data_IF_204921518478
#
_entry.id   IF_204921518478
#
_cell.length_a   1.000
_cell.length_b   1.000
_cell.length_c   1.000
_cell.angle_alpha   90.00
_cell.angle_beta   90.00
_cell.angle_gamma   90.00
#
_symmetry.space_group_name_H-M   'P 1'
#
loop_
_entity.id
_entity.type
_entity.pdbx_description
1 polymer ?
#
# COMPACT_ATOMS: atom_id res chain seq x y z
N UNK A 1 11.94 -7.18 34.68
CA UNK A 1 12.20 -6.28 34.05
C UNK A 1 11.92 -5.55 33.46
N UNK A 2 11.81 -4.16 33.44
CA UNK A 2 10.97 -3.39 32.49
C UNK A 2 11.80 -2.53 31.43
N UNK A 3 11.72 -2.93 30.77
CA UNK A 3 12.48 -2.25 29.02
C UNK A 3 11.90 -0.75 29.22
N UNK A 4 13.46 -0.35 29.16
CA UNK A 4 12.98 1.66 28.85
C UNK A 4 12.16 1.76 27.98
N UNK A 5 11.92 3.35 27.61
CA UNK A 5 11.42 3.63 27.21
C UNK A 5 10.60 3.30 25.95
N UNK A 6 9.57 2.26 26.50
CA UNK A 6 8.36 1.96 25.81
C UNK A 6 6.91 2.57 25.94
N UNK A 7 6.93 3.48 27.05
CA UNK A 7 5.35 4.05 27.41
C UNK A 7 6.51 5.48 27.44
N UNK A 8 7.53 6.23 28.16
CA UNK A 8 8.57 7.25 28.16
C UNK A 8 8.85 7.72 27.12
N UNK A 9 9.04 9.08 26.46
CA UNK A 9 9.72 9.41 25.20
C UNK A 9 11.46 9.36 25.94
N UNK A 10 12.44 9.36 25.27
CA UNK A 10 13.52 9.53 25.29
C UNK A 10 13.97 10.88 25.20
N UNK A 11 15.29 11.22 26.61
CA UNK A 11 14.93 13.01 26.21
C UNK A 11 15.96 13.25 24.96
N UNK A 12 16.36 12.68 24.23
CA UNK A 12 17.25 12.88 23.15
C UNK A 12 16.70 12.97 21.99
N UNK A 13 15.37 12.29 21.43
CA UNK A 13 15.04 12.33 20.37
C UNK A 13 13.32 12.47 20.35
N UNK A 14 12.68 12.37 21.99
CA UNK A 14 11.25 12.90 22.09
C UNK A 14 10.50 11.47 21.76
N UNK A 15 11.06 10.31 20.90
CA UNK A 15 10.81 9.34 20.60
C UNK A 15 10.26 7.84 21.52
N UNK A 16 9.46 7.17 21.27
CA UNK A 16 9.47 6.12 22.18
C UNK A 16 10.34 4.74 21.35
N UNK A 17 10.49 3.80 21.79
CA UNK A 17 10.93 2.84 20.98
C UNK A 17 10.13 2.43 20.14
N UNK A 18 8.90 1.98 19.98
CA UNK A 18 7.73 1.30 19.30
C UNK A 18 7.83 2.49 18.07
N UNK A 19 7.86 3.78 18.18
CA UNK A 19 7.79 4.38 17.43
C UNK A 19 9.07 4.53 16.36
N UNK A 20 10.16 5.17 17.16
CA UNK A 20 11.17 4.36 16.34
C UNK A 20 11.23 2.95 15.53
N UNK A 21 10.85 1.89 16.58
CA UNK A 21 10.52 0.73 15.13
C UNK A 21 9.79 0.83 13.83
N UNK A 22 8.43 1.31 14.50
CA UNK A 22 7.84 1.83 13.31
C UNK A 22 8.83 2.34 11.87
N UNK A 23 9.27 3.71 12.55
CA UNK A 23 10.02 4.55 11.45
C UNK A 23 11.32 3.49 10.99
N UNK A 24 11.92 2.88 11.29
CA UNK A 24 12.67 1.90 10.46
C UNK A 24 12.29 0.84 9.97
N UNK A 25 11.50 0.28 10.51
CA UNK A 25 10.45 -0.93 9.20
C UNK A 25 9.78 0.15 8.05
N UNK A 26 9.52 1.51 8.33
CA UNK A 26 8.50 1.76 6.82
C UNK A 26 10.00 2.30 5.84
N UNK A 27 11.02 2.31 6.56
CA UNK A 27 12.45 2.57 5.82
C UNK A 27 12.74 1.55 5.43
N UNK A 28 12.93 0.33 5.68
CA UNK A 28 13.14 -0.87 5.10
C UNK A 28 12.28 -1.07 3.77
N UNK A 29 10.93 -0.35 4.04
CA UNK A 29 9.56 -1.22 3.43
C UNK A 29 10.09 -0.31 1.90
N UNK A 30 10.29 0.71 1.91
CA UNK A 30 10.65 2.38 0.90
C UNK A 30 11.72 1.85 0.26
N UNK A 31 13.09 0.94 0.78
CA UNK A 31 13.65 0.49 0.11
C UNK A 31 13.66 -1.01 -0.98
N UNK A 32 12.96 -1.84 -0.15
CA UNK A 32 12.21 -3.14 -0.63
C UNK A 32 11.62 -2.78 -2.30
N UNK A 33 10.46 -1.40 -1.86
CA UNK A 33 9.71 -1.25 -3.54
C UNK A 33 11.21 -0.66 -3.84
N UNK A 34 11.56 0.57 -3.48
CA UNK A 34 13.01 1.12 -4.17
C UNK A 34 13.74 0.14 -5.02
N UNK A 35 13.83 -1.46 -4.73
CA UNK A 35 14.61 -2.47 -5.51
C UNK A 35 13.68 -2.79 -6.87
N UNK A 36 12.01 -3.14 -6.52
CA UNK A 36 11.01 -3.31 -7.48
C UNK A 36 11.04 -2.25 -8.64
N UNK A 37 10.96 -0.98 -8.08
CA UNK A 37 10.87 0.04 -9.17
C UNK A 37 12.40 0.05 -10.02
N UNK A 38 13.40 0.08 -9.36
CA UNK A 38 14.71 0.02 -9.83
C UNK A 38 14.71 -1.08 -11.26
N UNK A 39 14.47 -2.29 -10.47
CA UNK A 39 14.34 -3.48 -11.54
C UNK A 39 13.20 -3.11 -12.95
N UNK A 40 11.75 -2.85 -12.42
CA UNK A 40 10.79 -2.07 -13.49
C UNK A 40 11.96 -1.07 -14.58
N UNK A 41 12.61 -0.35 -14.01
CA UNK A 41 13.13 0.89 -14.63
C UNK A 41 14.41 0.35 -15.80
N UNK A 42 14.75 -0.54 -14.85
CA UNK A 42 16.43 -1.28 -15.67
C UNK A 42 15.86 -2.23 -17.17
N UNK A 43 14.83 -2.87 -16.19
CA UNK A 43 14.30 -3.59 -17.63
C UNK A 43 12.85 -3.12 -18.91
N UNK A 44 12.26 -2.15 -18.64
CA UNK A 44 12.30 -0.65 -19.30
C UNK A 44 12.94 -0.75 -20.20
N UNK A 45 14.08 0.21 -19.70
CA UNK A 45 15.07 0.50 -20.84
C UNK A 45 15.47 -0.05 -21.41
N UNK A 46 16.29 -1.41 -21.31
CA UNK A 46 17.20 -2.26 -21.98
C UNK A 46 16.21 -3.87 -22.79
N UNK A 47 14.53 -3.50 -22.82
CA UNK A 47 13.59 -4.13 -23.76
C UNK A 47 13.61 -3.73 -25.03
N UNK A 48 14.16 -4.50 -26.24
CA UNK A 48 14.24 -3.81 -27.14
C UNK A 48 12.45 -3.62 -27.43
N UNK A 49 11.40 -4.11 -27.17
CA UNK A 49 9.49 -3.79 -27.59
C UNK A 49 9.64 -3.90 -26.03
N UNK A 50 8.46 -3.15 -25.76
CA UNK A 50 7.69 -2.62 -24.05
C UNK A 50 6.54 -2.69 -24.40
N UNK A 51 5.73 -3.45 -24.21
CA UNK A 51 3.97 -3.19 -24.43
C UNK A 51 3.45 -2.17 -23.96
N UNK A 52 2.24 -1.62 -24.65
CA UNK A 52 1.62 -0.26 -24.54
C UNK A 52 0.65 -0.43 -23.18
N UNK A 53 0.68 -0.20 -21.98
CA UNK A 53 0.11 -0.58 -20.96
C UNK A 53 -1.29 -0.17 -20.90
N UNK A 54 -1.44 0.77 -21.22
CA UNK A 54 -2.79 0.86 -21.97
C UNK A 54 -3.81 -0.25 -22.70
N UNK A 55 -2.93 -0.86 -23.34
CA UNK A 55 -3.92 -2.11 -23.90
C UNK A 55 -3.93 -3.55 -23.06
N UNK A 56 -3.02 -3.46 -21.78
CA UNK A 56 -3.19 -4.45 -21.10
C UNK A 56 -4.10 -4.08 -19.75
N UNK A 57 -4.27 -2.95 -19.28
CA UNK A 57 -4.57 -2.33 -17.89
C UNK A 57 -6.04 -1.41 -18.15
N UNK A 58 -6.57 -1.54 -17.52
CA UNK A 58 -7.59 -0.70 -17.56
C UNK A 58 -7.73 0.58 -16.01
N UNK A 59 -7.27 1.39 -17.37
CA UNK A 59 -7.07 2.58 -16.61
C UNK A 59 -8.01 3.46 -15.25
N UNK A 60 -9.68 2.88 -15.85
CA UNK A 60 -10.83 3.17 -15.61
C UNK A 60 -10.77 2.56 -14.15
N UNK A 61 -10.40 1.55 -13.73
CA UNK A 61 -10.61 1.00 -12.74
C UNK A 61 -9.73 0.99 -11.70
N UNK A 62 -8.12 1.16 -12.24
CA UNK A 62 -7.00 1.25 -11.40
C UNK A 62 -7.17 2.20 -11.16
N UNK A 63 -7.75 4.09 -11.74
CA UNK A 63 -8.05 5.10 -11.19
C UNK A 63 -9.14 5.14 -9.83
N UNK A 64 -9.77 4.18 -9.96
CA UNK A 64 -11.07 4.37 -9.23
C UNK A 64 -10.93 3.61 -7.93
N UNK A 65 -9.54 2.81 -8.12
CA UNK A 65 -9.14 1.63 -6.81
C UNK A 65 -8.28 2.47 -6.10
N UNK A 66 -7.84 3.30 -6.42
CA UNK A 66 -6.82 4.72 -6.05
C UNK A 66 -7.30 5.76 -5.37
N UNK A 67 -8.59 6.00 -5.67
CA UNK A 67 -9.18 6.79 -5.35
C UNK A 67 -9.71 6.21 -3.59
N UNK A 68 -9.64 5.04 -3.87
CA UNK A 68 -10.70 3.84 -2.61
C UNK A 68 -9.68 4.18 -2.07
N UNK A 69 -8.06 3.89 -2.13
CA UNK A 69 -7.30 3.94 -0.72
C UNK A 69 -7.13 5.16 -0.87
N UNK A 70 -6.83 6.50 -1.20
CA UNK A 70 -6.76 7.38 -0.75
C UNK A 70 -7.49 7.61 0.37
N UNK A 71 -9.22 7.52 -0.04
CA UNK A 71 -10.09 7.73 0.97
C UNK A 71 -10.18 7.06 2.41
N UNK A 72 -10.32 5.65 2.23
CA UNK A 72 -8.73 4.81 2.96
C UNK A 72 -8.40 5.42 4.06
N UNK A 73 -6.93 6.18 3.28
CA UNK A 73 -6.17 6.51 4.19
C UNK A 73 -6.92 8.41 4.90
N UNK A 74 -7.69 8.65 4.19
CA UNK A 74 -8.14 9.79 4.77
C UNK A 74 -8.96 9.33 6.25
N UNK A 75 -10.05 8.16 5.57
CA UNK A 75 -10.60 7.83 7.05
C UNK A 75 -9.33 7.36 7.98
N UNK A 76 -8.73 7.02 7.90
CA UNK A 76 -7.47 6.84 9.51
C UNK A 76 -6.48 7.87 9.73
N UNK A 77 -6.58 8.78 8.84
CA UNK A 77 -6.34 10.09 9.50
C UNK A 77 -7.64 10.71 11.17
N UNK A 78 -9.07 10.56 10.52
CA UNK A 78 -10.05 10.78 10.83
C UNK A 78 -10.32 10.18 11.96
N UNK A 79 -10.09 8.77 11.88
CA UNK A 79 -10.09 7.84 12.89
C UNK A 79 -9.03 8.30 14.00
N UNK A 80 -7.48 8.48 13.69
CA UNK A 80 -6.47 8.71 15.38
C UNK A 80 -7.12 10.14 15.60
N UNK A 81 -7.79 11.31 14.49
CA UNK A 81 -8.78 12.65 15.34
C UNK A 81 -9.18 12.38 16.25
N UNK A 82 -10.48 11.55 16.13
CA UNK A 82 -11.36 11.02 17.22
C UNK A 82 -11.07 10.25 18.52
N UNK A 83 -9.72 9.85 18.28
CA UNK A 83 -9.17 9.03 19.45
C UNK A 83 -8.49 10.25 20.08
N UNK A 84 -7.33 11.29 19.66
CA UNK A 84 -7.16 11.97 20.56
C UNK A 84 -8.49 13.12 20.74
N UNK A 85 -9.62 13.39 20.38
CA UNK A 85 -10.31 14.10 20.85
C UNK A 85 -11.35 13.00 21.81
N UNK A 86 -10.76 11.85 22.09
CA UNK A 86 -11.98 10.91 23.28
C UNK A 86 -13.18 10.30 22.92
N UNK A 87 -13.09 10.84 21.35
CA UNK A 87 -14.28 10.33 20.95
C UNK A 87 -14.44 8.99 20.60
N UNK A 88 -14.77 8.03 20.94
CA UNK A 88 -14.85 6.42 21.34
C UNK A 88 -15.74 6.29 20.35
N UNK A 89 -16.89 6.55 20.14
CA UNK A 89 -17.85 6.31 18.71
C UNK A 89 -17.60 6.79 17.71
N UNK A 90 -17.01 7.71 17.51
CA UNK A 90 -16.52 8.21 15.98
C UNK A 90 -15.07 7.58 15.75
N UNK A 91 -14.26 7.21 16.28
CA UNK A 91 -13.37 5.97 16.34
C UNK A 91 -13.99 5.04 15.58
N UNK A 92 -14.66 4.46 16.17
CA UNK A 92 -14.81 3.13 16.05
C UNK A 92 -15.86 2.83 14.25
N UNK A 93 -16.40 4.08 14.07
CA UNK A 93 -16.86 4.57 12.79
C UNK A 93 -15.90 4.36 11.95
N UNK A 94 -14.91 5.35 12.11
CA UNK A 94 -14.04 5.37 10.98
C UNK A 94 -13.15 4.16 10.44
N UNK A 95 -12.86 3.99 11.73
CA UNK A 95 -11.93 2.84 11.57
C UNK A 95 -12.73 1.48 11.08
N UNK A 96 -13.89 1.29 11.07
CA UNK A 96 -14.93 0.43 10.09
C UNK A 96 -14.73 0.81 8.69
N UNK A 97 -14.99 2.17 8.55
CA UNK A 97 -14.39 2.54 7.12
C UNK A 97 -13.76 1.97 6.57
N UNK A 98 -12.24 2.36 7.37
CA UNK A 98 -11.10 2.29 6.67
C UNK A 98 -10.56 0.55 6.51
N UNK A 99 -11.01 0.19 7.35
CA UNK A 99 -11.30 -1.70 6.63
C UNK A 99 -12.12 -1.78 5.81
N UNK A 100 -13.42 -1.85 5.59
CA UNK A 100 -14.48 -1.55 4.75
C UNK A 100 -13.84 -1.07 3.29
N UNK A 101 -12.78 -0.10 3.58
CA UNK A 101 -12.47 0.28 1.68
C UNK A 101 -11.25 -0.41 1.40
N UNK A 102 -10.54 -0.68 2.50
CA UNK A 102 -9.26 -1.99 2.71
C UNK A 102 -9.71 -3.24 1.33
N UNK A 103 -10.95 -3.90 2.14
CA UNK A 103 -11.46 -5.03 1.97
C UNK A 103 -12.32 -4.93 0.39
N UNK A 104 -12.73 -3.62 -0.06
CA UNK A 104 -13.67 -3.24 -1.24
C UNK A 104 -11.71 -3.07 -2.44
N UNK A 105 -10.98 -2.35 -1.81
CA UNK A 105 -9.80 -2.23 -2.39
C UNK A 105 -9.35 -3.59 -2.98
N UNK A 106 -8.87 -4.95 -2.15
CA UNK A 106 -8.74 -5.82 -2.66
C UNK A 106 -10.14 -6.81 -3.34
N UNK A 107 -11.07 -6.52 -3.42
CA UNK A 107 -12.01 -7.17 -4.00
C UNK A 107 -11.93 -6.62 -5.44
N UNK A 108 -11.26 -5.39 -5.57
CA UNK A 108 -11.59 -4.61 -7.00
C UNK A 108 -9.94 -4.96 -7.44
N UNK A 109 -8.99 -5.64 -7.11
CA UNK A 109 -7.86 -6.16 -7.50
C UNK A 109 -7.81 -7.42 -7.38
N UNK A 110 -8.52 -8.20 -7.16
CA UNK A 110 -9.29 -9.70 -7.26
C UNK A 110 -9.74 -9.95 -8.50
N UNK A 111 -10.55 -9.17 -8.74
CA UNK A 111 -11.68 -8.97 -10.06
C UNK A 111 -10.91 -8.84 -11.08
N UNK A 112 -9.43 -7.79 -11.36
CA UNK A 112 -8.72 -7.43 -12.26
C UNK A 112 -7.68 -8.61 -12.65
N UNK A 113 -7.08 -8.58 -11.50
CA UNK A 113 -6.49 -9.91 -11.69
C UNK A 113 -7.15 -11.22 -12.18
N UNK A 114 -8.22 -11.81 -11.49
CA UNK A 114 -9.24 -12.97 -12.33
C UNK A 114 -9.40 -12.60 -13.68
N UNK A 115 -10.02 -11.33 -14.33
CA UNK A 115 -9.87 -11.32 -15.92
C UNK A 115 -8.66 -11.68 -16.44
N UNK A 116 -7.69 -11.01 -15.94
CA UNK A 116 -6.49 -10.67 -16.71
C UNK A 116 -6.14 -12.50 -16.78
N UNK A 117 -6.06 -13.47 -15.74
CA UNK A 117 -5.86 -14.45 -15.72
C UNK A 117 -6.56 -15.53 -16.73
N UNK A 118 -7.89 -14.94 -17.02
CA UNK A 118 -8.60 -15.56 -17.28
C UNK A 118 -8.44 -15.49 -19.19
N UNK A 119 -7.82 -14.03 -19.50
CA UNK A 119 -7.22 -14.07 -20.80
C UNK A 119 -5.80 -14.16 -21.14
N UNK A 120 -5.11 -15.38 -20.11
CA UNK A 120 -4.42 -15.81 -20.34
C UNK A 120 -2.37 -15.14 -19.69
N UNK A 121 -2.92 -13.87 -19.31
CA UNK A 121 -1.79 -12.96 -19.12
C UNK A 121 -1.37 -13.20 -17.27
N UNK A 122 -0.55 -14.46 -17.65
CA UNK A 122 -0.19 -14.95 -16.74
C UNK A 122 1.25 -14.18 -16.76
N UNK A 123 1.95 -14.62 -14.92
CA UNK A 123 3.55 -13.86 -14.50
C UNK A 123 4.35 -14.50 -15.29
N UNK A 124 4.40 -15.90 -15.84
CA UNK A 124 4.99 -16.24 -16.70
C UNK A 124 5.08 -15.91 -18.47
N UNK A 125 4.12 -15.19 -19.05
CA UNK A 125 4.14 -15.34 -20.18
C UNK A 125 4.68 -13.95 -20.51
N UNK A 126 5.30 -12.96 -20.02
CA UNK A 126 6.27 -11.88 -20.54
C UNK A 126 7.09 -11.59 -19.19
N UNK A 127 7.89 -10.80 -19.42
CA UNK A 127 8.92 -9.90 -18.30
C UNK A 127 8.13 -8.90 -18.02
N UNK A 128 7.21 -8.17 -18.99
CA UNK A 128 6.05 -7.01 -18.09
C UNK A 128 5.06 -7.44 -17.08
N UNK A 129 4.44 -8.68 -17.24
CA UNK A 129 3.74 -9.39 -16.31
C UNK A 129 4.14 -9.82 -15.50
N UNK A 130 5.24 -10.39 -15.29
CA UNK A 130 6.28 -10.91 -14.35
C UNK A 130 6.36 -9.72 -13.14
N UNK A 131 6.73 -8.60 -13.24
CA UNK A 131 7.06 -7.46 -12.94
C UNK A 131 5.76 -6.45 -12.61
N UNK A 132 4.61 -6.69 -13.40
CA UNK A 132 3.52 -6.61 -12.75
C UNK A 132 2.64 -7.23 -11.79
N UNK A 133 2.85 -8.14 -11.36
CA UNK A 133 2.22 -8.98 -10.52
C UNK A 133 3.09 -9.47 -9.15
N UNK A 134 4.15 -8.55 -9.30
CA UNK A 134 5.56 -8.69 -8.15
C UNK A 134 5.09 -7.46 -7.33
#
# INVERSE_FOLDING_TARGET
MEIPYVVDERADTGLTNVKLGIWLFLASEVMLFGGLFSTYILLRINAVEWPFGADILSVPIGAFNTVVLILSSVTMVLCYAALKLDNFADYKRYMGLTVGLAVLFLLVKSYEYYDKFSHGDVPAASTYLAIYFT
#
